data_IF_246251165697
#
_entry.id   IF_246251165697
#
_cell.length_a   1.000
_cell.length_b   1.000
_cell.length_c   1.000
_cell.angle_alpha   90.00
_cell.angle_beta   90.00
_cell.angle_gamma   90.00
#
_symmetry.space_group_name_H-M   'P 1'
#
loop_
_entity.id
_entity.type
_entity.pdbx_description
1 polymer ?
#
# COMPACT_ATOMS: atom_id res chain seq x y z
N UNK A 1 17.29 14.91 31.34
CA UNK A 1 16.66 15.89 32.36
C UNK A 1 15.84 15.60 33.21
N UNK A 2 16.13 16.03 34.66
CA UNK A 2 14.78 16.10 35.36
C UNK A 2 14.54 17.37 36.27
N UNK A 3 13.04 17.88 35.69
CA UNK A 3 12.35 19.11 35.91
C UNK A 3 11.49 18.77 36.54
N UNK A 4 11.22 17.98 38.17
CA UNK A 4 9.97 18.00 38.58
C UNK A 4 10.64 18.67 39.78
N UNK A 5 9.63 18.75 41.10
CA UNK A 5 9.57 19.02 42.22
C UNK A 5 10.20 20.56 42.82
N UNK A 6 10.23 21.62 41.42
CA UNK A 6 11.02 23.00 41.55
C UNK A 6 10.13 23.69 41.00
N UNK A 7 9.00 23.84 40.73
CA UNK A 7 7.45 24.71 40.41
C UNK A 7 7.99 25.36 39.53
N UNK A 8 8.85 24.62 38.33
CA UNK A 8 9.40 25.49 36.86
C UNK A 8 10.15 26.04 37.10
N UNK A 9 11.08 26.15 38.38
CA UNK A 9 12.29 27.28 38.37
C UNK A 9 13.74 26.81 37.89
N UNK A 10 13.68 25.66 36.70
CA UNK A 10 14.74 25.23 35.88
C UNK A 10 15.53 26.36 35.22
N UNK A 11 16.53 26.35 34.72
CA UNK A 11 17.56 26.93 34.09
C UNK A 11 18.59 26.36 33.60
N UNK A 12 18.03 25.48 32.92
CA UNK A 12 19.60 23.73 33.13
C UNK A 12 19.63 24.24 31.37
N UNK A 13 20.88 24.25 31.38
CA UNK A 13 21.45 24.06 29.49
C UNK A 13 21.99 23.09 29.73
N UNK A 14 22.04 21.87 28.20
CA UNK A 14 22.92 21.27 27.49
C UNK A 14 23.15 21.62 26.94
N UNK A 15 24.47 22.49 26.44
CA UNK A 15 25.26 22.77 25.34
C UNK A 15 26.10 21.45 24.84
N UNK A 16 26.43 21.51 22.93
CA UNK A 16 27.13 20.90 22.40
C UNK A 16 27.59 20.99 22.43
N UNK A 17 29.27 20.46 21.93
CA UNK A 17 30.12 21.26 21.40
C UNK A 17 30.21 21.55 19.92
N UNK A 18 30.98 23.04 20.15
CA UNK A 18 31.30 24.01 19.18
C UNK A 18 31.25 23.16 17.69
N UNK A 19 30.17 23.63 16.97
CA UNK A 19 30.42 23.09 15.52
C UNK A 19 30.29 24.05 14.64
N UNK A 20 31.00 24.07 13.05
CA UNK A 20 31.04 24.93 12.29
C UNK A 20 29.82 24.46 11.11
N UNK A 21 28.90 25.57 11.33
CA UNK A 21 28.23 25.20 9.92
C UNK A 21 28.32 26.10 8.53
N UNK A 22 27.74 25.89 7.57
CA UNK A 22 27.82 26.44 6.15
C UNK A 22 26.40 27.20 5.73
N UNK A 23 25.52 26.80 6.53
CA UNK A 23 24.34 27.63 5.90
C UNK A 23 23.17 26.76 5.35
N UNK A 24 23.37 25.67 5.66
CA UNK A 24 22.82 24.68 5.31
C UNK A 24 21.99 23.61 5.92
N UNK A 25 22.56 23.44 7.03
CA UNK A 25 22.53 22.58 8.07
C UNK A 25 20.91 22.24 8.38
N UNK A 26 20.30 21.64 9.17
CA UNK A 26 19.22 21.08 10.20
C UNK A 26 20.17 20.36 11.33
N UNK A 27 19.36 20.62 12.60
CA UNK A 27 19.31 19.39 13.77
C UNK A 27 18.80 18.45 13.83
N UNK A 28 19.05 17.19 13.99
CA UNK A 28 17.77 16.24 14.54
C UNK A 28 17.85 15.41 15.52
N UNK A 29 16.93 15.48 15.94
CA UNK A 29 16.84 14.62 17.86
C UNK A 29 15.89 14.08 17.82
N UNK A 30 15.85 12.99 18.69
CA UNK A 30 14.49 11.94 19.44
C UNK A 30 14.44 12.68 20.57
N UNK A 31 13.14 13.26 21.17
CA UNK A 31 12.81 13.48 22.48
C UNK A 31 11.39 13.15 22.81
N UNK A 32 11.00 12.86 24.08
CA UNK A 32 10.11 12.64 25.33
C UNK A 32 10.13 12.92 26.43
N UNK A 33 8.65 12.92 27.10
CA UNK A 33 8.30 13.15 28.20
C UNK A 33 8.27 12.10 29.32
N UNK A 34 8.31 11.97 30.12
CA UNK A 34 8.52 10.83 31.29
C UNK A 34 6.46 10.47 31.31
N UNK A 35 5.84 11.46 31.06
CA UNK A 35 4.45 11.43 31.67
C UNK A 35 4.05 12.56 31.04
N UNK A 36 2.80 11.70 30.15
CA UNK A 36 2.26 12.97 29.30
C UNK A 36 1.35 13.80 30.35
N UNK A 37 0.83 13.31 31.43
CA UNK A 37 0.33 14.47 32.16
C UNK A 37 1.54 15.39 33.54
N UNK A 38 2.87 15.04 32.84
CA UNK A 38 3.44 16.11 33.81
C UNK A 38 4.77 16.70 32.78
N UNK A 39 3.42 17.29 31.79
CA UNK A 39 4.80 17.96 30.40
C UNK A 39 5.56 18.47 30.76
N UNK A 40 7.02 18.38 29.98
CA UNK A 40 7.98 19.59 29.66
C UNK A 40 7.68 20.40 28.61
N UNK A 41 8.36 21.84 29.35
CA UNK A 41 8.45 22.50 27.75
C UNK A 41 10.16 23.01 27.75
N UNK A 42 10.97 22.92 26.86
CA UNK A 42 12.00 23.06 26.65
C UNK A 42 12.10 24.15 25.37
N UNK A 43 13.88 24.57 25.10
CA UNK A 43 13.78 25.55 24.20
C UNK A 43 15.54 24.76 23.35
N UNK A 44 15.84 24.90 22.02
CA UNK A 44 16.45 24.42 20.99
C UNK A 44 17.08 26.22 21.39
N UNK A 45 18.06 26.46 21.74
CA UNK A 45 19.14 27.89 21.47
C UNK A 45 19.99 27.40 21.17
N UNK A 46 20.39 28.52 19.90
CA UNK A 46 22.37 29.01 19.55
C UNK A 46 23.00 29.94 20.07
N UNK A 47 24.12 30.27 19.88
CA UNK A 47 24.93 30.98 19.81
C UNK A 47 25.94 31.05 18.92
N UNK A 48 26.51 32.16 18.71
CA UNK A 48 27.36 32.26 17.19
C UNK A 48 28.77 32.85 18.01
N UNK A 49 28.92 32.93 18.94
CA UNK A 49 30.24 33.70 20.10
C UNK A 49 30.66 32.66 21.09
N UNK A 50 29.72 32.58 22.03
CA UNK A 50 30.29 31.35 23.15
C UNK A 50 29.47 30.31 24.08
N UNK A 51 29.81 30.38 24.93
CA UNK A 51 29.15 29.13 26.02
C UNK A 51 28.41 29.95 27.29
N UNK A 52 28.72 31.12 27.32
CA UNK A 52 27.94 31.68 28.42
C UNK A 52 26.26 32.08 28.45
N UNK A 53 25.10 31.85 29.43
CA UNK A 53 24.05 31.83 28.92
C UNK A 53 23.53 32.98 28.01
N UNK A 54 23.77 34.01 28.20
CA UNK A 54 23.76 35.14 27.76
C UNK A 54 23.99 35.05 25.80
N UNK A 55 25.07 34.33 25.53
CA UNK A 55 25.13 34.10 24.04
C UNK A 55 24.01 33.35 23.74
N UNK A 56 23.37 33.00 24.09
CA UNK A 56 22.28 32.07 23.06
C UNK A 56 20.82 32.61 23.09
N UNK A 57 20.68 32.47 21.88
CA UNK A 57 18.98 33.37 21.41
C UNK A 57 18.04 31.88 21.54
N UNK A 58 16.86 31.91 21.17
CA UNK A 58 16.19 30.54 21.03
C UNK A 58 15.83 30.50 19.83
N UNK A 59 15.72 29.39 19.03
CA UNK A 59 15.57 29.09 17.63
C UNK A 59 14.39 28.15 17.48
N UNK A 60 14.11 27.52 18.21
CA UNK A 60 12.81 26.64 18.31
C UNK A 60 12.33 26.41 20.04
N UNK A 61 10.85 26.32 19.94
CA UNK A 61 10.49 26.32 21.50
C UNK A 61 9.09 24.70 21.27
N UNK A 62 9.40 23.94 21.88
CA UNK A 62 7.90 23.30 22.08
C UNK A 62 7.50 22.93 23.87
N UNK A 63 6.40 22.39 23.98
CA UNK A 63 5.75 21.34 25.16
C UNK A 63 5.79 20.17 24.70
N UNK A 64 6.19 19.27 25.20
CA UNK A 64 6.59 17.84 25.37
C UNK A 64 5.94 17.22 25.87
N UNK A 65 4.14 16.52 25.51
CA UNK A 65 3.27 16.24 26.35
C UNK A 65 3.12 14.87 25.92
N UNK A 66 4.38 14.22 25.31
CA UNK A 66 4.08 12.83 24.23
C UNK A 66 5.36 11.84 25.06
N UNK A 67 4.79 10.52 25.63
CA UNK A 67 5.76 9.99 25.98
C UNK A 67 6.47 8.59 25.24
N UNK A 68 6.24 8.86 23.91
CA UNK A 68 6.80 7.82 22.93
C UNK A 68 7.95 9.02 21.99
N UNK A 69 8.96 8.18 22.13
CA UNK A 69 9.96 9.17 21.10
C UNK A 69 9.60 9.56 19.79
N UNK A 70 9.95 10.83 19.67
CA UNK A 70 9.66 11.75 18.61
C UNK A 70 10.21 12.46 17.99
N UNK A 71 10.68 12.44 16.61
CA UNK A 71 12.13 12.98 15.83
C UNK A 71 11.62 14.57 15.58
N UNK A 72 12.35 15.30 16.13
CA UNK A 72 12.72 16.57 15.79
C UNK A 72 13.61 17.37 14.84
N UNK A 73 13.41 17.87 13.96
CA UNK A 73 14.10 18.43 13.01
C UNK A 73 13.84 20.48 13.00
N UNK A 74 15.08 20.84 13.35
CA UNK A 74 15.33 22.06 13.70
C UNK A 74 16.39 23.00 12.15
N UNK A 75 15.77 23.98 11.60
CA UNK A 75 16.61 24.54 10.36
C UNK A 75 17.47 25.38 10.99
N UNK A 76 19.07 25.29 10.37
CA UNK A 76 20.08 25.85 10.74
C UNK A 76 20.73 26.87 9.59
N UNK A 77 20.05 27.03 8.64
CA UNK A 77 20.12 27.15 7.55
C UNK A 77 20.74 28.62 7.23
N UNK A 78 20.02 29.45 8.25
CA UNK A 78 20.65 30.96 8.78
C UNK A 78 21.81 31.31 9.44
N UNK A 79 22.57 30.02 9.79
CA UNK A 79 23.55 29.89 10.87
C UNK A 79 24.81 29.79 9.66
N UNK A 80 26.04 30.08 9.44
CA UNK A 80 27.14 29.62 9.55
C UNK A 80 28.59 29.87 10.62
N UNK A 81 29.55 29.27 10.24
CA UNK A 81 31.11 29.68 11.15
C UNK A 81 30.22 28.89 12.05
N UNK A 82 31.59 29.26 13.63
CA UNK A 82 31.58 28.24 14.72
C UNK A 82 30.34 28.67 15.44
N UNK A 83 29.99 27.68 15.73
CA UNK A 83 28.34 27.92 16.72
C UNK A 83 28.25 27.06 17.64
N UNK A 84 27.51 27.33 18.97
CA UNK A 84 26.93 26.37 19.49
C UNK A 84 25.93 26.14 20.07
N UNK A 85 25.08 24.95 19.95
CA UNK A 85 23.72 24.79 20.47
C UNK A 85 23.34 24.09 21.94
N UNK A 86 22.62 25.03 22.04
CA UNK A 86 22.05 24.24 23.29
C UNK A 86 20.59 23.84 23.77
N UNK A 87 19.92 22.67 24.69
CA UNK A 87 18.56 22.70 24.92
C UNK A 87 18.68 22.81 26.39
N UNK A 88 17.84 24.16 26.32
CA UNK A 88 17.59 24.84 27.31
C UNK A 88 15.96 24.25 27.77
N UNK A 89 16.05 24.01 29.30
CA UNK A 89 14.81 24.13 30.14
C UNK A 89 14.56 25.49 30.37
N UNK A 90 14.08 26.65 30.24
CA UNK A 90 13.79 27.68 31.12
C UNK A 90 13.05 28.13 32.13
N UNK A 91 13.68 29.34 32.78
CA UNK A 91 12.78 29.68 34.16
C UNK A 91 11.40 29.98 33.81
N UNK A 92 10.22 29.44 35.11
CA UNK A 92 9.04 29.99 34.82
C UNK A 92 7.89 29.16 33.84
N UNK A 93 8.92 27.76 32.91
CA UNK A 93 8.07 27.16 32.12
C UNK A 93 7.12 25.69 33.65
N UNK A 94 6.82 24.93 32.96
CA UNK A 94 5.91 23.68 33.42
C UNK A 94 6.90 23.07 34.47
N UNK A 95 6.16 22.78 35.58
CA UNK A 95 6.83 21.51 36.74
C UNK A 95 6.89 19.98 35.86
N UNK A 96 6.98 19.97 35.29
CA UNK A 96 7.36 18.43 34.42
C UNK A 96 8.21 17.34 35.06
N UNK A 97 7.96 16.27 34.53
CA UNK A 97 8.81 15.17 35.01
C UNK A 97 10.40 14.78 35.07
N UNK A 98 10.62 13.71 33.96
CA UNK A 98 11.82 14.13 33.19
C UNK A 98 11.69 14.05 31.82
N UNK A 99 12.34 14.80 30.96
CA UNK A 99 12.49 15.11 29.94
C UNK A 99 13.93 14.47 29.31
N UNK A 100 13.48 13.50 28.16
CA UNK A 100 14.34 12.75 27.56
C UNK A 100 15.06 13.05 26.15
N UNK A 101 16.12 13.27 25.75
CA UNK A 101 16.37 13.32 24.67
C UNK A 101 17.71 12.74 24.52
N UNK A 102 17.60 12.05 23.09
CA UNK A 102 18.71 10.91 22.67
C UNK A 102 19.19 11.53 21.34
N UNK A 103 20.20 10.69 20.38
CA UNK A 103 20.41 10.45 18.97
C UNK A 103 20.65 12.10 18.62
N UNK A 104 21.45 12.93 19.29
CA UNK A 104 21.43 14.60 18.34
C UNK A 104 22.36 13.71 17.09
N UNK A 105 21.52 14.51 16.11
CA UNK A 105 22.74 14.37 14.38
C UNK A 105 22.42 16.03 14.00
N UNK A 106 23.29 16.74 13.33
CA UNK A 106 23.39 17.48 12.69
C UNK A 106 24.45 17.18 11.52
N UNK A 107 23.12 17.51 10.24
CA UNK A 107 23.59 17.43 8.58
C UNK A 107 22.92 18.54 7.61
N UNK A 108 23.46 18.14 6.28
CA UNK A 108 23.08 19.15 5.63
C UNK A 108 21.49 18.75 5.37
N UNK A 109 20.76 19.85 5.06
CA UNK A 109 19.40 19.88 4.40
C UNK A 109 19.22 19.21 2.95
N UNK A 110 18.04 17.98 3.26
CA UNK A 110 18.33 16.61 2.20
C UNK A 110 17.88 18.07 0.81
N UNK A 111 18.49 18.47 -0.31
CA UNK A 111 18.67 19.06 -1.20
C UNK A 111 17.32 18.40 -2.42
N UNK A 112 17.31 16.69 -2.33
CA UNK A 112 16.56 16.06 -3.14
C UNK A 112 15.20 15.68 -2.27
N UNK A 113 14.31 15.90 -2.58
CA UNK A 113 12.83 15.69 -1.38
C UNK A 113 12.28 13.73 -2.55
N UNK A 114 11.81 13.20 -1.74
CA UNK A 114 11.20 12.20 -2.39
C UNK A 114 9.69 12.30 -2.72
N UNK A 115 9.26 11.43 -3.55
CA UNK A 115 7.21 11.60 -4.14
C UNK A 115 6.76 10.99 -3.11
N UNK A 116 5.83 11.22 -3.05
CA UNK A 116 4.55 10.33 -2.51
C UNK A 116 3.23 9.90 -3.20
N UNK A 117 2.36 8.78 -2.50
CA UNK A 117 1.08 8.82 -2.73
C UNK A 117 1.76 7.99 -3.96
N UNK A 118 2.46 7.36 -4.46
CA UNK A 118 2.74 5.95 -5.17
C UNK A 118 1.44 4.91 -5.79
N UNK A 119 0.89 5.66 -6.89
CA UNK A 119 -0.18 4.54 -7.55
C UNK A 119 -0.08 3.78 -8.72
N UNK A 120 -0.91 2.91 -8.37
CA UNK A 120 -0.68 1.81 -10.18
C UNK A 120 -2.15 1.71 -10.77
N UNK A 121 -2.28 1.69 -12.00
CA UNK A 121 -3.32 1.85 -12.96
C UNK A 121 -2.92 0.75 -14.00
N UNK A 122 -4.04 0.48 -15.22
CA UNK A 122 -3.48 0.62 -16.43
C UNK A 122 -2.79 -1.22 -16.12
N UNK A 123 -3.03 -1.92 -15.51
CA UNK A 123 -2.54 -3.17 -15.14
C UNK A 123 -2.80 -4.29 -15.72
N UNK A 124 -2.03 -4.41 -16.73
CA UNK A 124 -1.93 -5.56 -18.03
C UNK A 124 -1.05 -6.80 -17.91
N UNK A 125 -1.12 -7.64 -18.16
CA UNK A 125 -0.32 -9.11 -18.50
C UNK A 125 1.56 -8.78 -18.30
N UNK A 126 1.80 -7.96 -18.60
CA UNK A 126 3.37 -7.40 -18.84
C UNK A 126 3.74 -5.83 -18.64
N UNK A 127 2.44 -5.42 -18.33
CA UNK A 127 3.04 -3.69 -17.80
C UNK A 127 1.94 -3.18 -16.54
N UNK A 128 2.10 -2.11 -16.30
CA UNK A 128 1.41 -1.15 -15.58
C UNK A 128 1.77 0.23 -15.78
N UNK A 129 0.80 0.98 -15.23
CA UNK A 129 1.50 2.47 -15.18
C UNK A 129 1.56 3.04 -13.67
N UNK A 130 2.48 3.55 -13.39
CA UNK A 130 2.91 4.25 -12.19
C UNK A 130 2.44 5.62 -12.20
N UNK A 131 2.04 6.37 -11.05
CA UNK A 131 1.72 7.58 -11.20
C UNK A 131 2.09 8.04 -9.25
N UNK A 132 2.66 9.06 -9.10
CA UNK A 132 2.57 9.68 -7.50
C UNK A 132 2.80 11.44 -7.83
N UNK A 133 2.60 11.61 -5.98
CA UNK A 133 3.15 13.31 -5.91
C UNK A 133 4.00 13.55 -6.18
N UNK A 134 4.68 14.77 -7.07
CA UNK A 134 5.92 15.05 -6.45
C UNK A 134 5.70 16.53 -5.15
N UNK A 135 7.24 15.87 -4.50
CA UNK A 135 7.15 17.25 -3.31
C UNK A 135 7.33 18.49 -4.50
N UNK A 136 6.92 19.35 -3.26
CA UNK A 136 7.58 21.34 -3.02
C UNK A 136 8.05 21.67 -4.22
N UNK A 137 9.34 20.94 -4.20
CA UNK A 137 10.62 20.82 -4.74
C UNK A 137 11.00 20.03 -5.86
N UNK A 138 10.10 19.96 -6.85
CA UNK A 138 10.56 18.36 -7.56
C UNK A 138 11.62 18.43 -8.47
N UNK A 139 12.17 17.30 -8.40
CA UNK A 139 13.10 16.78 -8.92
C UNK A 139 13.09 16.64 -10.68
N UNK A 140 13.90 16.71 -11.40
CA UNK A 140 14.48 16.93 -12.59
C UNK A 140 13.73 15.49 -12.98
N UNK A 141 14.03 14.49 -12.29
CA UNK A 141 13.56 12.63 -12.76
C UNK A 141 13.60 12.19 -11.58
N UNK A 142 13.25 10.46 -12.01
CA UNK A 142 12.77 10.12 -10.75
C UNK A 142 13.34 8.69 -11.17
N UNK A 143 13.75 8.02 -10.23
CA UNK A 143 14.48 6.25 -10.39
C UNK A 143 13.46 5.81 -9.52
N UNK A 144 13.01 4.37 -9.81
CA UNK A 144 12.04 3.52 -10.10
C UNK A 144 12.47 2.18 -9.56
N UNK A 145 12.39 1.43 -8.88
CA UNK A 145 12.96 0.31 -7.63
C UNK A 145 11.84 -0.65 -7.77
N UNK A 146 11.89 -1.59 -8.67
CA UNK A 146 10.70 -2.98 -9.16
C UNK A 146 11.70 -4.33 -8.66
N UNK A 147 10.57 -4.89 -7.52
CA UNK A 147 11.06 -5.74 -7.12
C UNK A 147 10.03 -7.25 -7.37
N UNK A 148 10.08 -8.65 -7.30
CA UNK A 148 9.52 -9.20 -7.03
C UNK A 148 9.40 -10.12 -5.39
N UNK A 149 9.75 -9.59 -4.75
CA UNK A 149 10.31 -9.98 -3.39
C UNK A 149 10.01 -8.64 -2.56
N UNK A 150 9.16 -8.59 -1.21
CA UNK A 150 8.94 -7.25 -0.78
C UNK A 150 9.89 -6.92 0.56
N UNK A 151 11.25 -6.76 -0.04
CA UNK A 151 12.86 -6.23 0.36
C UNK A 151 12.66 -4.77 0.12
N UNK A 152 12.66 -3.78 0.95
CA UNK A 152 12.39 -2.42 1.08
C UNK A 152 14.01 -2.42 0.56
N UNK A 153 14.46 -1.38 -0.89
CA UNK A 153 15.79 -0.94 -1.45
C UNK A 153 16.50 0.07 -0.42
N UNK A 154 17.73 0.08 -0.12
CA UNK A 154 18.54 0.91 0.64
C UNK A 154 18.88 2.30 0.15
N UNK A 155 19.79 3.18 0.30
CA UNK A 155 19.90 4.41 -0.25
C UNK A 155 20.65 3.83 -1.50
N UNK A 156 21.87 2.84 -1.39
CA UNK A 156 22.58 1.94 -2.40
C UNK A 156 22.03 1.13 -3.08
N UNK A 157 20.90 0.72 -3.42
CA UNK A 157 19.82 0.10 -4.59
C UNK A 157 20.19 0.92 -5.88
N UNK A 158 20.80 -0.10 -6.88
CA UNK A 158 20.39 0.14 -8.07
C UNK A 158 19.27 0.17 -8.70
N UNK A 159 18.16 1.26 -9.04
CA UNK A 159 17.15 1.62 -9.78
C UNK A 159 16.89 0.66 -10.72
N UNK A 160 16.29 0.07 -10.96
CA UNK A 160 15.40 -0.78 -12.08
C UNK A 160 15.12 0.15 -12.93
N UNK A 161 14.49 1.15 -13.04
CA UNK A 161 14.96 2.53 -13.96
C UNK A 161 15.18 3.21 -13.64
N UNK A 162 15.91 4.49 -14.47
CA UNK A 162 17.08 5.93 -13.79
C UNK A 162 16.38 7.20 -14.81
N UNK A 163 16.11 8.23 -14.10
CA UNK A 163 15.68 9.48 -14.52
C UNK A 163 14.76 9.09 -15.72
N UNK A 164 13.56 8.45 -14.95
CA UNK A 164 12.13 8.70 -15.54
C UNK A 164 11.41 9.66 -15.43
N UNK A 165 10.02 9.95 -16.10
CA UNK A 165 9.35 10.84 -15.36
C UNK A 165 7.75 10.60 -15.03
N UNK A 166 6.86 11.34 -14.60
CA UNK A 166 5.88 10.68 -13.76
C UNK A 166 4.65 11.49 -14.53
N UNK A 167 3.64 10.50 -14.99
CA UNK A 167 3.90 9.15 -15.03
C UNK A 167 4.70 8.15 -15.88
N UNK A 168 4.70 7.13 -15.13
CA UNK A 168 5.82 5.68 -16.02
C UNK A 168 5.18 5.09 -16.14
N UNK A 169 5.21 4.73 -17.42
CA UNK A 169 5.00 3.16 -17.82
C UNK A 169 5.93 2.11 -17.80
N UNK A 170 5.55 0.84 -16.95
CA UNK A 170 5.98 -0.08 -16.86
C UNK A 170 6.31 -1.28 -17.53
N UNK A 171 6.99 -1.54 -18.46
CA UNK A 171 7.09 -3.05 -20.07
C UNK A 171 8.06 -3.89 -19.34
N UNK A 172 7.29 -4.95 -19.76
CA UNK A 172 7.92 -6.47 -19.91
C UNK A 172 8.35 -6.76 -17.82
N UNK A 173 6.98 -7.00 -17.78
CA UNK A 173 6.69 -7.55 -16.75
C UNK A 173 6.28 -8.87 -16.82
N UNK A 174 6.16 -9.82 -15.95
CA UNK A 174 5.96 -11.20 -16.02
C UNK A 174 4.47 -11.37 -15.71
N UNK A 175 3.31 -12.32 -16.34
CA UNK A 175 2.28 -12.07 -16.18
C UNK A 175 1.47 -13.00 -14.67
N UNK A 176 0.50 -12.81 -14.23
CA UNK A 176 0.25 -13.48 -12.83
C UNK A 176 1.75 -13.34 -12.04
N UNK A 177 1.91 -12.40 -11.74
CA UNK A 177 3.19 -11.90 -10.75
C UNK A 177 3.23 -10.69 -9.96
N UNK A 178 3.19 -10.81 -8.96
CA UNK A 178 2.76 -10.02 -7.92
C UNK A 178 4.93 -8.94 -7.64
N UNK A 179 4.31 -7.93 -8.02
CA UNK A 179 5.55 -6.64 -7.81
C UNK A 179 5.35 -5.70 -6.70
N UNK A 180 6.75 -5.48 -6.16
CA UNK A 180 6.94 -4.54 -5.26
C UNK A 180 7.66 -3.29 -5.63
N UNK A 181 7.37 -1.92 -5.53
CA UNK A 181 7.98 -0.92 -6.57
C UNK A 181 7.92 0.23 -4.97
N UNK A 182 9.25 0.90 -5.43
CA UNK A 182 9.70 2.38 -4.63
C UNK A 182 9.91 3.30 -5.72
N UNK A 183 9.88 4.86 -5.28
CA UNK A 183 10.30 5.63 -6.62
C UNK A 183 10.69 6.34 -5.23
N UNK A 184 11.80 7.35 -6.30
CA UNK A 184 13.05 8.42 -5.74
C UNK A 184 13.16 9.23 -5.92
N UNK A 185 13.30 10.67 -6.01
CA UNK A 185 13.16 12.09 -6.45
C UNK A 185 15.12 11.94 -6.97
N UNK A 186 15.14 12.27 -8.18
CA UNK A 186 16.51 11.88 -8.84
C UNK A 186 17.40 13.52 -9.22
N UNK A 187 17.76 14.39 -8.26
CA UNK A 187 18.07 15.52 -8.67
C UNK A 187 19.29 15.65 -9.59
N UNK A 188 20.09 14.69 -9.74
CA UNK A 188 21.17 14.74 -10.72
C UNK A 188 22.46 14.16 -9.76
N UNK A 189 23.53 13.57 -10.68
CA UNK A 189 24.56 12.38 -10.04
C UNK A 189 24.48 11.86 -8.95
N UNK A 190 24.92 12.27 -7.71
CA UNK A 190 24.41 11.32 -7.02
C UNK A 190 23.15 11.89 -5.63
N UNK A 191 23.04 13.16 -5.70
CA UNK A 191 21.59 13.41 -5.37
C UNK A 191 20.51 13.24 -5.83
N UNK A 192 19.98 12.15 -4.87
CA UNK A 192 18.94 10.99 -4.99
C UNK A 192 17.82 11.43 -3.51
N UNK A 193 17.00 11.20 -4.00
CA UNK A 193 15.42 11.38 -2.47
C UNK A 193 15.70 9.71 -1.34
N UNK A 194 15.40 9.90 -0.41
CA UNK A 194 15.34 8.49 0.20
C UNK A 194 13.84 7.66 -1.02
N UNK A 195 13.90 6.36 -1.14
CA UNK A 195 13.06 5.42 -1.61
C UNK A 195 11.42 6.02 -0.91
N UNK A 196 10.48 6.21 -1.63
CA UNK A 196 8.99 6.26 -0.60
C UNK A 196 8.52 5.03 0.24
N UNK A 197 7.25 4.66 0.29
CA UNK A 197 6.99 3.71 0.85
C UNK A 197 6.45 2.29 0.28
N UNK A 198 6.21 1.69 -0.40
CA UNK A 198 6.52 0.20 -0.73
C UNK A 198 5.01 0.40 -1.45
N UNK A 199 4.80 0.31 -2.68
CA UNK A 199 3.24 0.30 -3.05
C UNK A 199 3.75 -1.55 -4.41
N UNK A 200 2.87 -2.37 -4.05
CA UNK A 200 2.54 -3.20 -4.43
C UNK A 200 1.26 -3.21 -5.25
N UNK A 201 1.36 -4.52 -6.62
CA UNK A 201 0.29 -4.63 -7.76
C UNK A 201 0.78 -6.04 -8.19
N UNK A 202 0.10 -6.59 -8.90
CA UNK A 202 -0.08 -8.15 -9.56
C UNK A 202 -0.63 -7.93 -10.78
N UNK A 203 0.65 -7.79 -11.87
CA UNK A 203 0.01 -8.34 -13.43
C UNK A 203 -1.22 -8.95 -13.44
N UNK A 204 -2.12 -9.15 -14.15
CA UNK A 204 -2.80 -9.89 -15.04
C UNK A 204 -2.14 -11.27 -15.62
N UNK A 205 -2.92 -12.18 -15.80
CA UNK A 205 -3.00 -13.52 -16.37
C UNK A 205 -2.74 -13.90 -17.57
N UNK A 206 -2.15 -13.99 -18.27
CA UNK A 206 -1.91 -14.43 -19.83
C UNK A 206 -3.22 -15.49 -19.94
N UNK A 207 -4.06 -15.28 -21.22
CA UNK A 207 -4.94 -15.79 -21.66
C UNK A 207 -4.34 -17.36 -22.03
N UNK A 208 -5.00 -18.42 -21.76
CA UNK A 208 -4.77 -19.90 -22.13
C UNK A 208 -5.42 -20.50 -23.13
N UNK A 209 -4.76 -21.28 -23.75
CA UNK A 209 -5.91 -21.90 -24.85
C UNK A 209 -6.83 -22.86 -23.92
N UNK A 210 -7.32 -23.50 -25.13
CA UNK A 210 -8.57 -24.79 -24.56
C UNK A 210 -7.81 -26.16 -25.13
N UNK A 211 -8.29 -27.19 -24.69
CA UNK A 211 -9.20 -27.34 -23.23
C UNK A 211 -8.31 -26.71 -22.02
N UNK A 212 -9.01 -25.92 -21.06
CA UNK A 212 -9.24 -25.81 -19.56
C UNK A 212 -9.69 -26.27 -19.25
N UNK A 213 -9.77 -26.73 -17.32
CA UNK A 213 -10.69 -27.35 -16.79
C UNK A 213 -10.08 -26.54 -15.25
N UNK A 214 -10.99 -26.05 -14.50
CA UNK A 214 -10.73 -25.87 -13.25
C UNK A 214 -11.93 -27.11 -12.41
N UNK A 215 -11.45 -27.02 -11.02
CA UNK A 215 -11.49 -27.84 -10.11
C UNK A 215 -11.89 -27.19 -8.86
N UNK A 216 -11.07 -26.23 -8.91
CA UNK A 216 -10.63 -25.69 -7.52
C UNK A 216 -10.11 -26.56 -5.87
N UNK A 217 -9.97 -27.15 -6.34
CA UNK A 217 -9.20 -28.36 -5.87
C UNK A 217 -7.81 -27.95 -5.40
N UNK A 218 -7.22 -26.84 -6.43
CA UNK A 218 -5.59 -26.51 -5.73
C UNK A 218 -5.56 -24.95 -4.69
N UNK A 219 -6.77 -24.79 -4.25
CA UNK A 219 -6.79 -23.65 -3.38
C UNK A 219 -6.89 -24.41 -1.90
N UNK A 220 -6.83 -23.75 -0.59
CA UNK A 220 -7.54 -24.34 0.47
C UNK A 220 -8.62 -23.02 0.45
N UNK A 221 -9.78 -23.41 1.13
CA UNK A 221 -11.06 -22.79 0.89
C UNK A 221 -10.74 -21.55 2.30
N UNK A 222 -11.21 -20.49 2.18
CA UNK A 222 -12.06 -19.63 0.93
C UNK A 222 -11.25 -19.47 -0.08
N UNK A 223 -9.82 -19.93 -0.38
CA UNK A 223 -9.45 -18.63 -1.34
C UNK A 223 -9.55 -18.88 -2.63
N UNK A 224 -9.45 -17.97 -3.05
CA UNK A 224 -9.55 -18.06 -4.73
C UNK A 224 -8.58 -18.79 -5.98
N UNK A 225 -8.75 -19.62 -6.53
CA UNK A 225 -7.44 -19.95 -7.76
C UNK A 225 -6.74 -18.77 -8.09
N UNK A 226 -5.56 -18.79 -8.48
CA UNK A 226 -4.75 -17.79 -9.12
C UNK A 226 -5.67 -17.68 -10.31
N UNK A 227 -5.76 -16.25 -11.07
CA UNK A 227 -6.52 -16.03 -12.20
C UNK A 227 -7.79 -15.84 -12.07
N UNK A 228 -8.54 -16.32 -11.36
CA UNK A 228 -10.14 -16.56 -11.14
C UNK A 228 -10.20 -14.77 -10.49
N UNK A 229 -11.44 -13.97 -10.69
CA UNK A 229 -11.87 -12.54 -10.63
C UNK A 229 -13.05 -12.91 -9.74
N UNK A 230 -13.48 -12.40 -8.43
CA UNK A 230 -14.45 -12.24 -8.28
C UNK A 230 -14.61 -11.21 -7.64
N UNK A 231 -15.99 -10.48 -8.17
CA UNK A 231 -16.62 -9.44 -8.24
C UNK A 231 -18.42 -9.36 -7.13
N UNK A 232 -17.87 -8.58 -6.39
CA UNK A 232 -18.67 -7.75 -6.10
C UNK A 232 -20.28 -6.94 -6.21
N UNK A 233 -20.60 -7.16 -7.33
CA UNK A 233 -21.23 -5.64 -7.81
C UNK A 233 -22.09 -4.75 -6.55
N UNK A 234 -22.72 -5.61 -6.36
CA UNK A 234 -24.10 -5.25 -5.35
C UNK A 234 -23.32 -4.65 -4.01
N UNK A 235 -21.91 -5.13 -3.12
CA UNK A 235 -21.45 -4.46 -2.15
C UNK A 235 -21.92 -4.82 -0.94
N UNK A 236 -22.91 -6.05 -0.90
CA UNK A 236 -23.32 -6.68 0.35
C UNK A 236 -22.40 -7.78 0.73
N UNK A 237 -21.16 -7.95 0.83
CA UNK A 237 -19.78 -8.89 1.72
C UNK A 237 -20.78 -10.37 1.37
N UNK A 238 -21.57 -10.46 0.70
CA UNK A 238 -21.51 -11.55 0.37
C UNK A 238 -21.31 -12.22 -1.19
N UNK A 239 -20.26 -12.85 -1.49
CA UNK A 239 -20.11 -13.37 -3.03
C UNK A 239 -19.45 -14.39 -3.11
N UNK A 240 -19.05 -14.92 -4.50
CA UNK A 240 -18.27 -16.49 -4.68
C UNK A 240 -17.24 -16.37 -4.04
N UNK A 241 -16.84 -17.65 -3.21
CA UNK A 241 -15.91 -18.21 -2.87
C UNK A 241 -15.62 -19.84 -2.91
N UNK A 242 -14.33 -20.00 -2.65
CA UNK A 242 -14.47 -21.47 -2.89
C UNK A 242 -14.81 -21.98 -1.08
N UNK A 243 -15.17 -23.34 -1.64
CA UNK A 243 -15.60 -24.16 -0.36
C UNK A 243 -15.34 -25.66 -0.25
N UNK A 244 -15.36 -26.55 0.91
CA UNK A 244 -15.23 -27.28 0.90
C UNK A 244 -15.92 -28.38 1.80
N UNK A 245 -17.13 -29.29 0.91
CA UNK A 245 -18.42 -29.74 1.87
C UNK A 245 -19.19 -28.32 1.83
N UNK A 246 -20.43 -29.17 2.12
CA UNK A 246 -21.56 -28.72 2.65
C UNK A 246 -22.24 -29.30 3.51
N UNK A 247 -22.64 -28.93 4.88
CA UNK A 247 -23.54 -29.48 5.61
C UNK A 247 -24.88 -29.55 5.09
N UNK A 248 -25.79 -31.00 4.72
CA UNK A 248 -27.13 -31.36 4.24
C UNK A 248 -26.56 -31.36 2.79
N UNK A 249 -25.42 -31.36 2.22
CA UNK A 249 -25.23 -31.52 0.60
C UNK A 249 -24.66 -32.41 0.45
N UNK A 250 -24.63 -34.02 0.77
CA UNK A 250 -23.55 -35.07 0.36
C UNK A 250 -23.26 -34.68 -0.85
N UNK A 251 -23.60 -34.45 -2.15
CA UNK A 251 -22.83 -34.29 -3.51
C UNK A 251 -21.60 -33.21 -3.47
N UNK A 252 -21.46 -32.57 -2.54
CA UNK A 252 -20.25 -31.57 -2.33
C UNK A 252 -19.11 -32.44 -1.76
N UNK A 253 -18.65 -32.90 -2.13
CA UNK A 253 -17.12 -33.82 -1.69
C UNK A 253 -15.58 -33.21 -1.81
N UNK A 254 -15.71 -32.52 -2.55
CA UNK A 254 -14.53 -31.82 -3.31
C UNK A 254 -14.33 -30.69 -3.40
N UNK A 255 -13.40 -29.56 -3.03
CA UNK A 255 -13.70 -28.41 -3.20
C UNK A 255 -14.56 -27.61 -4.98
N UNK A 256 -15.90 -26.79 -4.40
CA UNK A 256 -16.56 -25.69 -5.11
C UNK A 256 -16.60 -24.91 -5.01
N UNK A 257 -16.66 -24.06 -6.32
CA UNK A 257 -17.08 -22.40 -6.21
C UNK A 257 -18.61 -21.95 -5.29
N UNK A 258 -19.19 -21.63 -4.80
CA UNK A 258 -20.42 -21.23 -4.24
C UNK A 258 -20.64 -19.82 -3.93
N UNK A 259 -21.64 -19.29 -4.66
CA UNK A 259 -22.68 -17.80 -4.01
C UNK A 259 -23.07 -18.22 -3.01
N UNK A 260 -22.91 -17.04 -1.91
CA UNK A 260 -22.83 -17.31 -0.65
C UNK A 260 -24.46 -16.33 -0.26
N UNK A 261 -25.23 -17.31 0.76
CA UNK A 261 -26.84 -16.96 0.95
C UNK A 261 -26.51 -15.10 1.41
N UNK A 262 -27.19 -14.33 1.11
CA UNK A 262 -27.85 -13.16 1.94
C UNK A 262 -28.82 -12.67 2.13
N UNK A 263 -29.93 -12.59 3.27
CA UNK A 263 -31.00 -12.59 3.77
C UNK A 263 -31.81 -11.47 2.93
N UNK A 264 -31.63 -10.62 2.43
CA UNK A 264 -32.09 -9.35 2.50
C UNK A 264 -32.15 -8.90 0.75
N UNK A 265 -30.40 -8.82 0.26
CA UNK A 265 -30.10 -8.51 -0.58
C UNK A 265 -30.46 -9.63 -2.11
N UNK A 266 -30.65 -9.09 -2.93
CA UNK A 266 -30.75 -10.74 -4.35
C UNK A 266 -29.24 -10.29 -4.41
N UNK A 267 -28.59 -11.78 -4.61
CA UNK A 267 -27.01 -12.32 -5.70
C UNK A 267 -27.00 -10.94 -6.86
N UNK A 268 -25.92 -10.53 -7.02
CA UNK A 268 -25.50 -9.63 -7.85
C UNK A 268 -23.89 -9.80 -8.55
N UNK A 269 -23.32 -11.01 -8.43
CA UNK A 269 -22.26 -11.38 -8.15
C UNK A 269 -21.90 -12.10 -9.32
N UNK A 270 -20.29 -12.05 -9.39
CA UNK A 270 -19.42 -12.48 -10.56
C UNK A 270 -18.70 -12.75 -10.45
N UNK A 271 -18.18 -14.27 -10.70
CA UNK A 271 -16.54 -14.73 -10.96
C UNK A 271 -16.01 -14.99 -12.19
N UNK A 272 -15.15 -14.67 -12.29
CA UNK A 272 -14.22 -14.57 -14.25
C UNK A 272 -13.41 -16.10 -13.61
N UNK A 273 -13.80 -17.17 -14.81
CA UNK A 273 -12.74 -17.73 -15.16
C UNK A 273 -11.20 -17.56 -15.47
N UNK A 274 -10.10 -18.14 -15.99
CA UNK A 274 -8.96 -17.44 -16.35
C UNK A 274 -9.28 -17.11 -17.81
N UNK A 275 -9.11 -16.38 -18.36
CA UNK A 275 -8.68 -15.55 -20.13
C UNK A 275 -8.80 -16.81 -20.53
N UNK A 276 -9.67 -17.38 -21.59
CA UNK A 276 -9.54 -18.30 -22.78
C UNK A 276 -8.90 -17.57 -24.09
N UNK A 277 -8.06 -17.76 -24.61
CA UNK A 277 -7.85 -17.73 -26.35
C UNK A 277 -8.57 -18.50 -27.01
N UNK A 278 -9.86 -17.76 -27.82
CA UNK A 278 -10.95 -18.63 -28.63
C UNK A 278 -10.28 -17.45 -29.89
N UNK A 279 -11.34 -18.19 -30.68
CA UNK A 279 -10.83 -17.61 -32.27
C UNK A 279 -12.41 -17.21 -32.47
N UNK A 280 -12.91 -16.40 -32.97
CA UNK A 280 -13.69 -15.75 -33.65
C UNK A 280 -14.80 -16.59 -34.87
N UNK A 281 -16.06 -17.11 -34.72
CA UNK A 281 -16.17 -17.59 -35.62
C UNK A 281 -16.46 -19.42 -35.01
N UNK A 282 -15.72 -19.83 -34.09
CA UNK A 282 -15.50 -21.30 -34.17
C UNK A 282 -16.42 -21.12 -32.84
N UNK A 283 -16.73 -22.53 -33.08
CA UNK A 283 -17.45 -23.58 -31.58
C UNK A 283 -16.80 -24.10 -30.72
N UNK A 284 -17.32 -23.49 -29.52
CA UNK A 284 -16.70 -24.36 -28.67
C UNK A 284 -17.40 -24.93 -27.57
N UNK A 285 -17.43 -26.25 -26.91
CA UNK A 285 -18.30 -26.59 -25.43
C UNK A 285 -17.71 -26.24 -24.43
N UNK A 286 -18.57 -25.64 -23.25
CA UNK A 286 -18.56 -25.67 -22.06
C UNK A 286 -19.09 -26.80 -20.93
N UNK A 287 -18.49 -27.49 -20.45
CA UNK A 287 -19.11 -28.44 -19.31
C UNK A 287 -18.78 -27.52 -18.29
N UNK A 288 -19.71 -28.00 -17.16
CA UNK A 288 -19.47 -27.41 -15.72
C UNK A 288 -20.74 -28.46 -14.63
N UNK A 289 -20.48 -28.65 -13.24
CA UNK A 289 -22.13 -29.25 -12.87
C UNK A 289 -22.15 -27.80 -11.85
N UNK A 290 -23.48 -28.10 -11.44
CA UNK A 290 -24.45 -27.10 -10.68
C UNK A 290 -25.06 -27.73 -10.10
N UNK A 291 -25.82 -27.03 -8.68
CA UNK A 291 -26.38 -27.11 -7.76
C UNK A 291 -26.96 -26.12 -6.79
N UNK A 292 -28.12 -25.98 -5.87
CA UNK A 292 -28.64 -25.37 -4.83
C UNK A 292 -28.75 -26.15 -3.46
N UNK A 293 -28.16 -25.78 -2.38
CA UNK A 293 -27.37 -26.70 -1.46
C UNK A 293 -28.84 -26.30 -0.41
N UNK A 294 -29.87 -25.84 -0.59
CA UNK A 294 -31.16 -25.44 -0.09
C UNK A 294 -32.48 -25.85 -1.04
N UNK A 295 -32.22 -26.62 -1.74
CA UNK A 295 -33.59 -26.65 -2.57
C UNK A 295 -34.30 -27.73 -2.12
N UNK A 296 -35.56 -27.40 -2.38
CA UNK A 296 -36.17 -27.18 -2.99
C UNK A 296 -36.57 -25.68 -2.10
N UNK A 297 -36.25 -25.48 -1.06
CA UNK A 297 -36.78 -24.45 -0.59
C UNK A 297 -36.43 -22.84 -0.79
N UNK A 298 -35.01 -22.50 -1.70
CA UNK A 298 -34.28 -22.19 -1.98
C UNK A 298 -34.22 -22.20 -3.42
N UNK A 299 -34.49 -21.61 -3.89
CA UNK A 299 -34.70 -21.74 -5.58
C UNK A 299 -33.08 -20.62 -6.45
N UNK A 300 -32.60 -21.31 -6.71
CA UNK A 300 -31.42 -20.60 -7.56
C UNK A 300 -31.17 -20.22 -8.73
N UNK A 301 -30.59 -18.76 -9.64
CA UNK A 301 -30.53 -18.71 -10.44
C UNK A 301 -28.97 -18.87 -11.05
N UNK A 302 -28.66 -19.05 -12.32
CA UNK A 302 -27.60 -19.62 -12.75
C UNK A 302 -27.25 -18.67 -14.28
N UNK A 303 -26.55 -17.92 -14.79
CA UNK A 303 -26.36 -17.32 -15.94
C UNK A 303 -24.55 -17.24 -16.15
N UNK A 304 -24.18 -17.80 -17.81
CA UNK A 304 -22.66 -17.89 -17.64
C UNK A 304 -22.97 -17.11 -19.17
N UNK A 305 -21.95 -16.04 -19.37
CA UNK A 305 -21.73 -15.41 -20.47
C UNK A 305 -20.30 -15.23 -21.09
N UNK A 306 -19.86 -14.74 -22.30
CA UNK A 306 -18.95 -14.33 -22.83
C UNK A 306 -18.82 -12.59 -22.88
N UNK A 307 -17.74 -12.27 -22.40
CA UNK A 307 -17.45 -10.95 -22.62
C UNK A 307 -15.69 -10.70 -22.93
N UNK A 308 -14.93 -9.40 -22.96
CA UNK A 308 -13.80 -9.32 -22.84
C UNK A 308 -12.80 -8.67 -22.30
N UNK A 309 -13.70 -8.57 -20.99
CA UNK A 309 -12.99 -8.59 -20.30
C UNK A 309 -13.44 -9.23 -18.93
N UNK A 310 -12.78 -9.44 -17.94
CA UNK A 310 -13.06 -9.69 -16.17
C UNK A 310 -13.61 -9.03 -15.55
N UNK A 311 -14.38 -8.39 -16.11
CA UNK A 311 -15.24 -7.24 -15.31
C UNK A 311 -17.04 -7.49 -15.65
N UNK A 312 -18.04 -7.29 -14.91
CA UNK A 312 -19.65 -7.54 -15.25
C UNK A 312 -20.03 -6.13 -16.27
N UNK A 313 -19.31 -5.32 -16.40
CA UNK A 313 -19.29 -4.72 -17.08
C UNK A 313 -19.22 -4.78 -18.57
N UNK A 314 -18.15 -5.34 -18.80
CA UNK A 314 -17.39 -5.93 -20.05
C UNK A 314 -18.08 -7.15 -20.30
N UNK A 315 -19.07 -7.74 -19.69
CA UNK A 315 -20.18 -8.84 -19.75
C UNK A 315 -21.25 -8.35 -20.81
N UNK A 316 -21.31 -8.00 -21.48
CA UNK A 316 -22.72 -7.59 -22.63
C UNK A 316 -22.59 -8.44 -23.47
N UNK A 317 -21.73 -8.95 -24.10
CA UNK A 317 -21.95 -9.98 -25.51
C UNK A 317 -22.94 -11.08 -25.29
N UNK A 318 -22.71 -12.34 -25.48
CA UNK A 318 -23.29 -13.01 -25.71
C UNK A 318 -23.41 -14.21 -24.37
N UNK A 319 -24.74 -14.44 -24.14
CA UNK A 319 -25.14 -15.24 -22.62
C UNK A 319 -25.38 -16.98 -23.09
N UNK A 320 -24.53 -17.80 -22.92
CA UNK A 320 -24.02 -18.59 -23.34
C UNK A 320 -25.08 -20.10 -22.65
N UNK A 321 -25.41 -19.58 -21.92
CA UNK A 321 -25.75 -20.37 -20.29
C UNK A 321 -27.00 -19.69 -19.57
N UNK A 322 -28.72 -19.91 -19.72
CA UNK A 322 -29.02 -19.51 -18.28
C UNK A 322 -29.98 -20.06 -18.17
N UNK A 323 -30.17 -20.62 -16.23
CA UNK A 323 -30.96 -21.40 -16.07
C UNK A 323 -31.75 -20.47 -14.69
N UNK A 324 -33.46 -20.45 -14.98
CA UNK A 324 -33.52 -19.24 -14.31
C UNK A 324 -34.16 -20.57 -13.11
N UNK A 325 -33.93 -21.33 -12.52
CA UNK A 325 -34.52 -22.58 -11.75
C UNK A 325 -33.46 -23.62 -11.11
N UNK A 326 -32.46 -23.36 -10.52
CA UNK A 326 -31.74 -24.03 -10.34
C UNK A 326 -32.11 -24.63 -8.39
N UNK A 327 -32.60 -26.10 -8.97
CA UNK A 327 -34.12 -26.07 -7.74
C UNK A 327 -33.10 -27.98 -7.19
N UNK A 328 -31.75 -27.95 -7.26
CA UNK A 328 -31.65 -29.47 -7.14
C UNK A 328 -30.57 -29.70 -6.21
N UNK A 329 -30.81 -30.38 -5.05
CA UNK A 329 -29.11 -30.45 -4.18
C UNK A 329 -28.49 -31.72 -4.40
N UNK A 330 -28.61 -32.41 -5.86
CA UNK A 330 -27.96 -33.20 -6.88
C UNK A 330 -26.91 -32.32 -7.63
N UNK A 331 -25.81 -32.90 -8.10
CA UNK A 331 -25.42 -32.02 -9.28
C UNK A 331 -25.79 -32.45 -10.55
N UNK A 332 -26.50 -31.49 -11.11
CA UNK A 332 -27.04 -30.97 -12.86
C UNK A 332 -25.38 -30.98 -13.55
N UNK A 333 -25.44 -31.75 -14.68
CA UNK A 333 -24.40 -31.42 -15.80
C UNK A 333 -24.77 -30.35 -16.53
N UNK A 334 -24.64 -29.36 -16.93
CA UNK A 334 -24.91 -28.45 -18.06
C UNK A 334 -23.68 -28.89 -19.37
N UNK A 335 -23.95 -28.85 -20.26
CA UNK A 335 -22.88 -29.53 -22.05
C UNK A 335 -23.51 -28.30 -22.74
N UNK A 336 -22.60 -26.88 -22.86
CA UNK A 336 -23.26 -26.09 -23.76
C UNK A 336 -22.59 -26.04 -24.88
N UNK A 337 -23.03 -26.03 -25.97
CA UNK A 337 -21.99 -25.29 -27.23
C UNK A 337 -22.52 -23.76 -27.57
N UNK A 338 -21.45 -23.67 -28.23
CA UNK A 338 -21.74 -22.11 -28.19
C UNK A 338 -20.26 -21.46 -29.63
N UNK A 339 -20.29 -20.43 -29.94
CA UNK A 339 -19.91 -20.03 -31.34
C UNK A 339 -19.64 -18.34 -30.71
N UNK A 340 -18.14 -18.30 -31.10
CA UNK A 340 -17.15 -17.37 -30.79
C UNK A 340 -18.00 -15.99 -31.66
N UNK A 341 -18.66 -14.74 -31.06
CA UNK A 341 -19.21 -13.88 -31.92
C UNK A 341 -17.72 -13.40 -33.23
N UNK A 342 -18.33 -13.16 -33.92
CA UNK A 342 -17.33 -12.62 -35.26
C UNK A 342 -17.60 -11.11 -34.75
N UNK A 343 -16.66 -10.52 -34.30
CA UNK A 343 -16.19 -8.72 -33.98
C UNK A 343 -17.19 -8.53 -35.14
#
# INVERSE_FOLDING_TARGET
MYTDFNAGANDDYLILPGMTLTGNQQLKYWVRARSATEPNDYQVMISTTGTAPGDFSPIFNETVNFTTYTERIVDLSAYSGTVYIAMHVPQGGLDGYYLYMDDFTVENLPTCFAPSAVTVSNITTTGATLDWTPPAQAPASYDVYVSTTNTAPTGATTPTYTGVANPYALTGLTANTTYYVWVRGNCGGTDVSTWTSVKSFATACDAINVPYTENFNGVTPPAIPSCIIVENTNNDNTTWRTTTGITGVPAVTSNAIINQFHATNPADDWFFIRTLNLTAGQSYTLKFKYLASSAPDYTEKLQVQLGTAANSAAMTGQVIFDEPNVNSTSYVQANVQFTVPST
#
